data_IF_740492698077
#
_entry.id   IF_740492698077
#
_cell.length_a   1.000
_cell.length_b   1.000
_cell.length_c   1.000
_cell.angle_alpha   90.00
_cell.angle_beta   90.00
_cell.angle_gamma   90.00
#
_symmetry.space_group_name_H-M   'P 1'
#
loop_
_entity.id
_entity.type
_entity.pdbx_description
1 polymer ?
#
# COMPACT_ATOMS: atom_id res chain seq x y z
N UNK A 1 2.09 30.55 -16.62
CA UNK A 1 1.78 30.21 -15.13
C UNK A 1 1.72 28.60 -14.89
N UNK A 2 0.85 28.05 -15.69
CA UNK A 2 1.29 25.94 -15.39
C UNK A 2 2.37 25.79 -15.45
N UNK A 3 3.64 26.10 -16.19
CA UNK A 3 4.91 25.51 -16.03
C UNK A 3 5.47 26.16 -14.73
N UNK A 4 5.09 27.00 -13.84
CA UNK A 4 5.46 27.25 -12.48
C UNK A 4 5.15 26.20 -11.06
N UNK A 5 3.67 26.06 -11.46
CA UNK A 5 2.69 24.94 -10.54
C UNK A 5 3.73 23.67 -10.88
N UNK A 6 3.85 23.00 -12.04
CA UNK A 6 4.64 21.73 -12.26
C UNK A 6 6.17 21.24 -11.95
N UNK A 7 6.79 22.62 -11.84
CA UNK A 7 7.69 22.83 -10.87
C UNK A 7 7.87 23.09 -9.56
N UNK A 8 7.00 23.64 -9.04
CA UNK A 8 6.75 23.68 -7.54
C UNK A 8 6.32 21.69 -6.87
N UNK A 9 5.74 21.19 -7.97
CA UNK A 9 4.85 19.89 -7.49
C UNK A 9 6.50 18.95 -7.75
N UNK A 10 7.51 19.08 -7.71
CA UNK A 10 8.71 18.19 -7.45
C UNK A 10 9.02 17.16 -6.46
N UNK A 11 9.05 16.17 -7.16
CA UNK A 11 8.62 15.04 -5.59
C UNK A 11 9.58 15.21 -4.97
N UNK A 12 10.68 16.11 -5.10
CA UNK A 12 11.75 16.36 -3.88
C UNK A 12 11.47 17.18 -2.47
N UNK A 13 9.70 17.87 -3.01
CA UNK A 13 9.94 19.14 -1.69
C UNK A 13 9.21 18.14 -1.22
N UNK A 14 9.84 18.68 0.59
CA UNK A 14 9.45 18.07 1.60
C UNK A 14 8.10 18.18 1.88
N UNK A 15 7.39 19.13 1.48
CA UNK A 15 6.01 19.01 1.60
C UNK A 15 5.15 18.08 1.01
N UNK A 16 5.61 18.02 -0.56
CA UNK A 16 4.53 16.88 -1.37
C UNK A 16 5.17 15.41 -0.89
N UNK A 17 6.28 15.19 -0.73
CA UNK A 17 6.79 13.97 0.29
C UNK A 17 6.21 13.68 1.40
N UNK A 18 5.95 14.81 2.70
CA UNK A 18 5.17 14.80 3.84
C UNK A 18 3.43 14.85 3.10
N UNK A 19 2.92 15.17 2.38
CA UNK A 19 1.50 15.11 2.13
C UNK A 19 1.56 13.54 1.27
N UNK A 20 2.26 12.98 0.48
CA UNK A 20 2.11 11.58 0.10
C UNK A 20 2.59 10.46 1.24
N UNK A 21 3.37 10.72 2.38
CA UNK A 21 3.35 9.85 3.07
C UNK A 21 2.26 9.77 3.98
N UNK A 22 1.79 11.11 5.07
CA UNK A 22 0.83 11.28 5.09
C UNK A 22 -0.51 10.82 5.08
N UNK A 23 -0.75 10.83 3.66
CA UNK A 23 -2.00 10.38 2.87
C UNK A 23 -2.10 8.73 2.78
N UNK A 24 -0.90 8.50 2.48
CA UNK A 24 -0.38 6.72 2.67
C UNK A 24 -0.92 6.35 4.24
N UNK A 25 -0.20 6.69 5.32
CA UNK A 25 -0.86 6.48 6.65
C UNK A 25 -1.66 6.61 6.61
N UNK A 26 -2.36 7.70 6.70
CA UNK A 26 -3.73 7.79 6.39
C UNK A 26 -4.93 6.57 6.24
N UNK A 27 -4.63 6.77 4.61
CA UNK A 27 -5.06 5.34 4.14
C UNK A 27 -4.84 4.36 4.48
N UNK A 28 -3.53 4.01 5.18
CA UNK A 28 -3.64 2.45 5.01
C UNK A 28 -4.41 2.22 6.41
N UNK A 29 -4.29 3.14 7.55
CA UNK A 29 -5.08 2.82 8.75
C UNK A 29 -6.77 2.88 8.69
N UNK A 30 -6.77 3.62 8.06
CA UNK A 30 -8.67 3.04 7.42
C UNK A 30 -8.37 1.93 6.26
N UNK A 31 -7.49 1.26 5.98
CA UNK A 31 -7.53 -0.35 5.12
C UNK A 31 -7.40 -1.33 5.75
N UNK A 32 -6.35 -1.17 7.12
CA UNK A 32 -6.54 -1.87 8.36
C UNK A 32 -7.92 -1.81 9.35
N UNK A 33 -8.99 -1.10 9.48
CA UNK A 33 -9.95 -0.88 10.22
C UNK A 33 -11.13 -1.60 9.11
N UNK A 34 -10.98 -2.01 8.00
CA UNK A 34 -11.39 -1.82 7.01
C UNK A 34 -11.27 -3.76 6.15
N UNK A 35 -10.14 -4.00 7.16
CA UNK A 35 -9.71 -5.30 6.81
C UNK A 35 -9.08 -5.63 4.82
N UNK A 36 -9.10 -4.32 4.19
CA UNK A 36 -8.52 -4.19 3.21
C UNK A 36 -7.20 -3.93 2.85
N UNK A 37 -6.44 -5.25 2.83
CA UNK A 37 -5.45 -6.22 3.03
C UNK A 37 -4.85 -5.86 1.49
N UNK A 38 -5.19 -6.02 0.59
CA UNK A 38 -5.04 -5.51 -0.96
C UNK A 38 -4.52 -4.15 -1.03
N UNK A 39 -5.46 -3.37 -0.13
CA UNK A 39 -5.41 -1.40 -0.57
C UNK A 39 -4.34 -0.90 0.46
N UNK A 40 -3.89 -1.82 2.04
CA UNK A 40 -2.77 -1.41 2.34
C UNK A 40 -1.61 -2.26 1.73
N UNK A 41 -1.73 -3.06 1.29
CA UNK A 41 -0.55 -3.44 0.09
C UNK A 41 0.48 -2.27 -1.09
N UNK A 42 -1.41 -1.82 -1.77
CA UNK A 42 -1.25 -0.59 -2.44
C UNK A 42 -0.93 0.88 -2.10
N UNK A 43 -1.02 0.96 -0.71
CA UNK A 43 -0.51 2.06 0.24
C UNK A 43 1.04 1.89 0.39
N UNK A 44 1.33 0.32 1.07
CA UNK A 44 2.80 0.54 1.60
C UNK A 44 3.66 0.28 -0.03
N UNK A 45 3.51 0.29 -0.41
CA UNK A 45 3.89 0.38 -2.47
C UNK A 45 4.27 1.73 -2.38
N UNK A 46 3.08 2.58 -2.16
CA UNK A 46 3.52 4.03 -2.22
C UNK A 46 4.20 4.41 -1.66
N UNK A 47 4.32 3.91 -0.33
CA UNK A 47 5.13 4.77 1.22
C UNK A 47 6.73 3.95 0.96
N UNK A 48 6.61 2.98 0.28
CA UNK A 48 8.34 2.52 -0.42
C UNK A 48 8.88 3.66 -1.01
N UNK A 49 8.33 3.94 -2.39
CA UNK A 49 8.44 4.48 -3.42
C UNK A 49 9.81 5.68 -2.65
N UNK A 50 9.24 6.58 -1.88
CA UNK A 50 10.09 7.75 -1.55
C UNK A 50 11.43 7.18 -0.62
N UNK A 51 11.19 6.09 0.49
CA UNK A 51 12.10 5.44 0.94
C UNK A 51 13.01 4.53 0.41
N UNK A 52 12.98 3.86 -1.03
CA UNK A 52 13.47 3.39 -1.71
C UNK A 52 14.67 5.06 -2.53
N UNK A 53 13.99 5.59 -2.82
CA UNK A 53 14.57 6.71 -3.56
C UNK A 53 15.49 7.22 -2.21
N UNK A 54 15.07 7.44 -1.21
CA UNK A 54 16.20 7.61 -0.32
C UNK A 54 17.47 7.02 0.19
N UNK A 55 17.02 5.18 0.64
CA UNK A 55 18.19 4.62 0.91
C UNK A 55 18.74 3.67 -0.19
N UNK A 56 18.00 3.88 -1.61
CA UNK A 56 18.72 3.21 -2.35
C UNK A 56 18.76 1.15 -2.62
N UNK A 57 19.18 0.87 -3.77
CA UNK A 57 18.41 -0.57 -3.65
C UNK A 57 20.02 -1.97 -3.07
N UNK A 58 20.37 -0.90 -2.45
CA UNK A 58 21.97 -1.61 -1.78
C UNK A 58 21.33 -2.46 -0.27
N UNK A 59 20.51 -1.65 0.30
CA UNK A 59 19.81 -2.43 1.17
C UNK A 59 18.87 -3.46 1.43
N UNK A 60 19.68 -4.73 1.83
CA UNK A 60 19.20 -6.08 1.40
C UNK A 60 17.90 -5.79 2.34
N UNK A 61 17.28 -5.07 3.31
CA UNK A 61 15.87 -5.09 3.94
C UNK A 61 15.23 -4.19 3.24
N UNK A 62 15.58 -2.93 2.33
CA UNK A 62 14.73 -2.57 1.67
C UNK A 62 14.15 -3.41 0.06
N UNK A 63 15.17 -3.91 -0.03
CA UNK A 63 14.94 -4.97 -1.38
C UNK A 63 14.24 -6.50 -0.89
N UNK A 64 13.95 -6.45 0.18
CA UNK A 64 13.37 -7.96 0.74
C UNK A 64 11.83 -6.71 0.89
N UNK A 65 11.95 -5.78 1.39
CA UNK A 65 10.15 -5.19 1.58
C UNK A 65 9.36 -4.53 0.70
N UNK A 66 10.29 -4.77 -0.42
CA UNK A 66 9.83 -4.10 -2.04
C UNK A 66 8.85 -5.38 -2.39
N UNK A 67 8.71 -6.37 -1.75
CA UNK A 67 8.12 -7.47 -1.76
C UNK A 67 6.49 -7.35 -1.08
N UNK A 68 6.96 -7.18 0.00
CA UNK A 68 6.38 -7.37 0.97
C UNK A 68 4.56 -6.44 0.18
N UNK A 69 4.19 -5.30 -0.51
CA UNK A 69 3.00 -4.95 -0.84
C UNK A 69 2.67 -5.93 -1.60
N UNK A 70 3.13 -6.48 -2.71
CA UNK A 70 2.46 -7.35 -3.84
C UNK A 70 1.90 -8.67 -2.93
N UNK A 71 2.46 -9.41 -1.97
CA UNK A 71 2.48 -10.55 -1.11
C UNK A 71 1.21 -10.29 -0.59
N UNK A 72 1.05 -8.84 0.03
CA UNK A 72 -0.29 -8.59 0.54
C UNK A 72 -1.76 -8.51 -0.32
N UNK A 73 -1.42 -7.93 -1.32
CA UNK A 73 -2.09 -7.45 -2.85
C UNK A 73 -2.42 -9.05 -3.16
N UNK A 74 -1.32 -9.77 -3.43
CA UNK A 74 -1.97 -11.14 -3.69
C UNK A 74 -2.78 -12.00 -2.82
N UNK A 75 -2.74 -12.02 -1.41
CA UNK A 75 -3.21 -12.59 -0.71
C UNK A 75 -4.93 -11.58 -0.51
N UNK A 76 -4.61 -11.06 -0.36
CA UNK A 76 -5.75 -10.30 -0.21
C UNK A 76 -6.93 -10.27 -1.38
N UNK A 77 -6.05 -10.58 -2.71
CA UNK A 77 -7.18 -10.86 -3.81
C UNK A 77 -7.33 -12.29 -3.78
N UNK A 78 -6.67 -13.55 -3.40
CA UNK A 78 -6.75 -14.62 -3.26
C UNK A 78 -7.97 -14.12 -2.15
N UNK A 79 -8.42 -13.94 -1.23
CA UNK A 79 -8.95 -13.53 0.17
C UNK A 79 -10.44 -13.53 -0.96
N UNK A 80 -10.56 -12.21 -1.31
CA UNK A 80 -12.00 -12.25 -2.29
C UNK A 80 -12.07 -12.83 -3.07
N UNK A 81 -11.48 -13.58 -3.73
CA UNK A 81 -11.10 -14.86 -4.84
C UNK A 81 -12.24 -15.39 -3.89
N UNK A 82 -11.79 -16.32 -3.23
CA UNK A 82 -12.68 -17.11 -2.05
C UNK A 82 -13.90 -16.95 -1.52
N UNK A 83 -14.00 -15.61 -1.21
CA UNK A 83 -15.78 -14.93 -1.23
C UNK A 83 -16.18 -15.38 -2.47
N UNK A 84 -16.36 -14.77 -3.60
CA UNK A 84 -16.85 -14.39 -4.81
C UNK A 84 -17.01 -16.51 -5.10
N UNK A 85 -16.73 -17.18 -4.67
CA UNK A 85 -17.03 -18.48 -4.84
C UNK A 85 -17.65 -19.39 -4.06
N UNK A 86 -17.84 -18.75 -2.87
CA UNK A 86 -18.32 -19.30 -1.53
C UNK A 86 -17.74 -20.20 -0.71
N UNK A 87 -15.72 -20.18 -0.78
CA UNK A 87 -15.17 -21.30 0.34
C UNK A 87 -14.68 -20.34 1.19
N UNK A 88 -14.97 -18.85 1.30
CA UNK A 88 -14.70 -18.17 2.35
C UNK A 88 -15.36 -18.67 4.06
N UNK A 89 -16.80 -19.23 3.50
CA UNK A 89 -17.54 -19.79 4.70
C UNK A 89 -16.90 -21.28 5.18
N UNK A 90 -16.08 -22.27 4.30
CA UNK A 90 -15.15 -23.26 4.56
C UNK A 90 -14.37 -23.09 5.31
N UNK A 91 -13.38 -22.16 5.05
CA UNK A 91 -12.20 -21.77 5.58
C UNK A 91 -12.32 -20.79 7.12
N UNK A 92 -12.81 -20.03 6.66
CA UNK A 92 -12.62 -19.14 8.27
C UNK A 92 -14.22 -19.42 9.11
N UNK A 93 -15.17 -20.28 8.90
CA UNK A 93 -16.53 -20.45 9.51
C UNK A 93 -17.57 -19.66 9.41
N UNK A 94 -18.84 -19.85 9.56
CA UNK A 94 -19.69 -19.26 9.23
C UNK A 94 -19.75 -17.68 10.05
N UNK A 95 -19.46 -16.37 9.34
CA UNK A 95 -19.40 -15.17 10.40
C UNK A 95 -18.49 -14.19 9.96
N UNK A 96 -17.32 -14.60 9.49
CA UNK A 96 -16.54 -13.96 8.92
C UNK A 96 -16.85 -12.65 7.64
N UNK A 97 -17.53 -12.01 7.99
CA UNK A 97 -17.54 -10.77 6.80
C UNK A 97 -16.72 -9.87 6.61
N UNK A 98 -15.66 -10.19 5.70
CA UNK A 98 -14.90 -9.03 4.99
C UNK A 98 -15.29 -8.07 4.47
#
# INVERSE_FOLDING_TARGET
QLQQLVQKSHPDQRLVQGFEIGTGVFFGILCLLTFQISFFGLCLAFIMLPVMHHLGWESKLVRAMVYLPFVLILIGLGVAGMSMVGMQAVFFGYGFHF
#
